data_IF_386551596836
#
_entry.id   IF_386551596836
#
_cell.length_a   1.000
_cell.length_b   1.000
_cell.length_c   1.000
_cell.angle_alpha   90.00
_cell.angle_beta   90.00
_cell.angle_gamma   90.00
#
_symmetry.space_group_name_H-M   'P 1'
#
loop_
_entity.id
_entity.type
_entity.pdbx_description
1 polymer ?
#
# COMPACT_ATOMS: atom_id res chain seq x y z
N UNK A 1 -22.76 -1.66 11.09
CA UNK A 1 -21.71 -1.87 11.78
C UNK A 1 -20.47 -1.33 11.11
N UNK A 2 -19.64 -0.69 11.92
CA UNK A 2 -18.18 -0.43 10.80
C UNK A 2 -17.03 -1.06 10.95
N UNK A 3 -17.01 -1.56 9.62
CA UNK A 3 -15.85 -2.59 9.61
C UNK A 3 -14.60 -1.84 9.25
N UNK A 4 -13.47 -1.98 10.15
CA UNK A 4 -12.29 -1.47 9.91
C UNK A 4 -11.09 -2.35 9.17
N UNK A 5 -10.91 -1.70 7.73
CA UNK A 5 -9.75 -2.48 6.91
C UNK A 5 -8.19 -2.34 7.74
N UNK A 6 -7.87 -3.46 7.13
CA UNK A 6 -5.96 -3.16 7.63
C UNK A 6 -5.62 -2.30 7.17
N UNK A 7 -4.64 -1.26 7.57
CA UNK A 7 -4.14 -0.21 7.09
C UNK A 7 -2.68 -0.85 6.52
N UNK A 8 -2.08 -0.52 5.44
CA UNK A 8 -0.86 -0.88 4.73
C UNK A 8 0.29 -0.44 5.25
N UNK A 9 -0.18 0.48 6.59
CA UNK A 9 1.32 0.68 7.09
C UNK A 9 0.98 1.72 8.20
N UNK A 10 2.00 1.21 9.58
CA UNK A 10 1.25 2.16 10.85
C UNK A 10 2.12 3.55 10.57
N UNK A 11 1.73 4.86 10.16
CA UNK A 11 2.39 6.05 9.73
C UNK A 11 1.08 6.59 10.03
N UNK A 12 1.33 8.12 9.40
CA UNK A 12 0.21 9.21 9.51
C UNK A 12 -0.33 9.14 7.79
N UNK A 13 -1.97 9.06 8.05
CA UNK A 13 -2.14 9.69 6.87
C UNK A 13 -1.84 11.04 6.79
N UNK A 14 -1.34 10.86 5.32
CA UNK A 14 -1.12 12.37 5.00
C UNK A 14 -1.75 12.91 3.89
N UNK A 15 -2.70 11.90 3.03
CA UNK A 15 -3.76 12.10 2.23
C UNK A 15 -4.37 10.85 1.80
N UNK A 16 -5.99 11.58 2.20
CA UNK A 16 -6.93 10.51 1.53
C UNK A 16 -7.52 10.26 0.27
N UNK A 17 -8.36 9.33 0.63
CA UNK A 17 -9.07 9.60 -1.10
C UNK A 17 -9.57 10.16 -1.90
N UNK A 18 -9.62 11.18 -3.21
CA UNK A 18 -10.79 12.18 -3.45
C UNK A 18 -10.74 12.13 -4.72
N UNK A 19 -11.18 12.89 -5.45
CA UNK A 19 -11.13 12.92 -7.17
C UNK A 19 -9.90 12.92 -7.86
N UNK A 20 -9.50 13.73 -7.60
CA UNK A 20 -7.93 14.39 -7.82
C UNK A 20 -6.71 13.16 -7.07
N UNK A 21 -6.98 12.29 -6.18
CA UNK A 21 -5.85 12.07 -6.02
C UNK A 21 -6.79 10.33 -5.40
N UNK A 22 -6.72 9.60 -5.95
CA UNK A 22 -7.87 8.06 -6.06
C UNK A 22 -6.82 7.15 -5.04
N UNK A 23 -5.96 7.39 -3.84
CA UNK A 23 -5.16 6.98 -3.38
C UNK A 23 -5.45 7.73 -2.01
N UNK A 24 -4.54 6.97 -1.56
CA UNK A 24 -4.10 6.73 -0.09
C UNK A 24 -2.25 7.02 0.22
N UNK A 25 -1.67 8.11 0.83
CA UNK A 25 -0.94 8.37 1.32
C UNK A 25 -0.49 8.47 2.75
N UNK A 26 0.40 7.37 3.42
CA UNK A 26 1.03 7.60 4.49
C UNK A 26 2.06 7.42 4.67
N UNK A 27 2.89 8.62 5.18
CA UNK A 27 4.14 8.95 5.82
C UNK A 27 4.42 7.77 6.82
N UNK A 28 5.69 7.02 6.59
CA UNK A 28 6.40 6.14 7.48
C UNK A 28 7.84 6.38 7.60
N UNK A 29 8.08 5.38 8.54
CA UNK A 29 9.55 5.41 8.54
C UNK A 29 10.09 4.46 7.58
N UNK A 30 11.53 4.85 6.57
CA UNK A 30 11.93 3.90 5.67
C UNK A 30 12.03 2.17 6.42
N UNK A 31 11.87 1.50 5.77
CA UNK A 31 12.17 0.24 6.60
C UNK A 31 10.71 -0.53 7.55
N UNK A 32 9.47 0.39 7.62
CA UNK A 32 8.34 0.44 8.42
C UNK A 32 7.61 -0.80 7.38
N UNK A 33 6.83 -2.05 8.37
CA UNK A 33 6.34 -2.87 7.81
C UNK A 33 5.26 -2.25 6.58
N UNK A 34 4.71 -2.92 5.66
CA UNK A 34 3.55 -2.99 4.50
C UNK A 34 2.92 -4.33 4.63
N UNK A 35 1.50 -4.01 5.23
CA UNK A 35 0.69 -5.12 5.55
C UNK A 35 -0.39 -5.14 4.16
N UNK A 36 -0.44 -6.38 3.19
CA UNK A 36 -1.96 -7.00 2.80
C UNK A 36 -2.88 -6.15 3.59
N UNK A 37 -3.35 -5.38 2.58
CA UNK A 37 -4.65 -4.79 3.27
C UNK A 37 -6.19 -6.17 2.90
N UNK A 38 -5.78 -6.89 2.23
CA UNK A 38 -6.72 -8.14 2.01
C UNK A 38 -5.64 -9.28 1.46
N UNK A 39 -6.73 -10.22 1.61
CA UNK A 39 -5.70 -11.68 1.33
C UNK A 39 -5.12 -11.57 -0.47
N UNK A 40 -4.37 -12.28 -0.78
CA UNK A 40 -4.30 -12.49 -2.01
C UNK A 40 -2.90 -12.83 -2.72
N UNK A 41 -2.98 -13.00 -4.18
CA UNK A 41 -1.51 -13.31 -4.68
C UNK A 41 -0.43 -11.90 -4.57
N UNK A 42 0.32 -11.88 -4.19
CA UNK A 42 1.35 -10.51 -4.51
C UNK A 42 2.24 -11.01 -5.65
N UNK A 43 2.35 -10.28 -6.33
CA UNK A 43 3.01 -9.91 -7.44
C UNK A 43 4.04 -8.23 -7.27
N UNK A 44 5.46 -8.07 -7.58
CA UNK A 44 6.29 -7.34 -7.41
C UNK A 44 5.98 -6.36 -9.17
N UNK A 45 5.97 -4.74 -8.86
CA UNK A 45 6.20 -4.14 -9.89
C UNK A 45 7.42 -3.30 -10.27
N UNK A 46 7.22 -2.68 -11.36
CA UNK A 46 8.55 -1.48 -10.88
C UNK A 46 8.61 -0.56 -11.91
N UNK A 47 8.08 0.83 -11.89
CA UNK A 47 8.22 2.00 -12.92
C UNK A 47 9.12 3.29 -12.15
N UNK A 48 9.72 3.95 -13.24
CA UNK A 48 10.57 5.19 -12.47
C UNK A 48 10.05 6.28 -11.55
N UNK A 49 8.92 6.18 -11.89
CA UNK A 49 7.80 6.94 -11.00
C UNK A 49 7.63 6.87 -9.38
N UNK A 50 7.04 5.90 -9.54
CA UNK A 50 6.14 5.11 -8.28
C UNK A 50 7.37 3.94 -7.66
N UNK A 51 7.98 4.03 -8.10
CA UNK A 51 9.12 2.81 -7.93
C UNK A 51 9.01 1.44 -7.14
N UNK A 52 9.44 0.95 -5.99
CA UNK A 52 8.90 -0.86 -6.45
C UNK A 52 7.31 -0.50 -5.91
N UNK A 53 6.55 -1.46 -6.41
CA UNK A 53 5.29 -1.40 -6.10
C UNK A 53 4.61 -2.95 -6.03
N UNK A 54 4.28 -2.96 -4.71
CA UNK A 54 3.57 -4.55 -4.24
C UNK A 54 2.19 -4.32 -5.15
N UNK A 55 1.64 -5.48 -5.37
CA UNK A 55 0.18 -5.55 -6.33
C UNK A 55 -0.39 -6.66 -5.38
N UNK A 56 -1.37 -6.89 -4.69
CA UNK A 56 -2.09 -7.76 -4.54
C UNK A 56 -3.44 -8.04 -5.00
N UNK A 57 -3.92 -9.25 -5.60
CA UNK A 57 -4.91 -9.38 -6.26
C UNK A 57 -5.39 -10.27 -5.14
N UNK A 58 -7.32 -10.80 -5.41
CA UNK A 58 -7.70 -11.61 -5.10
C UNK A 58 -9.05 -11.79 -5.92
N UNK A 59 -10.05 -12.52 -6.28
CA UNK A 59 -11.10 -12.18 -6.55
C UNK A 59 -11.46 -10.95 -7.30
N UNK A 60 -11.23 -10.54 -8.21
CA UNK A 60 -11.46 -8.75 -8.51
C UNK A 60 -11.60 -8.08 -8.25
N UNK A 61 -10.80 -8.17 -6.73
CA UNK A 61 -9.75 -7.16 -5.81
C UNK A 61 -8.49 -6.51 -6.08
N UNK A 62 -7.86 -5.62 -5.93
CA UNK A 62 -6.75 -5.22 -6.45
C UNK A 62 -6.30 -4.43 -5.17
N UNK A 63 -4.74 -4.49 -5.01
CA UNK A 63 -4.61 -3.34 -4.24
C UNK A 63 -3.09 -2.94 -4.38
N UNK A 64 -2.52 -1.85 -4.43
CA UNK A 64 -1.36 -1.64 -4.99
C UNK A 64 -0.47 -0.33 -3.64
N UNK A 65 0.51 -1.04 -3.61
CA UNK A 65 1.54 -0.14 -2.52
C UNK A 65 2.96 0.22 -3.10
N UNK A 66 2.94 1.01 -3.27
CA UNK A 66 3.71 2.01 -4.30
C UNK A 66 5.22 2.37 -3.41
N UNK A 67 6.30 3.42 -3.79
CA UNK A 67 7.73 3.58 -3.36
C UNK A 67 8.12 2.87 -2.08
N UNK A 68 7.50 1.78 -2.29
CA UNK A 68 8.14 0.65 -1.27
C UNK A 68 10.17 0.86 -1.30
N UNK A 69 10.84 0.44 -0.21
CA UNK A 69 12.50 -0.11 -0.64
C UNK A 69 12.21 -1.39 -0.81
N UNK A 70 11.60 -2.46 -0.72
CA UNK A 70 11.83 -3.79 -0.96
C UNK A 70 9.98 -4.01 -0.92
N UNK A 71 10.12 -5.58 -1.82
CA UNK A 71 8.60 -5.86 -1.63
C UNK A 71 9.21 -7.63 -1.71
N UNK A 72 8.57 -7.93 -0.90
CA UNK A 72 8.18 -9.58 -0.56
C UNK A 72 8.33 -10.30 -1.35
N UNK A 73 9.11 -11.56 -1.05
CA UNK A 73 8.94 -12.96 -2.76
C UNK A 73 7.31 -12.79 -3.18
N UNK A 74 7.20 -13.09 -4.30
CA UNK A 74 5.54 -13.35 -4.55
C UNK A 74 5.01 -14.75 -3.89
N UNK A 75 3.72 -14.39 -3.74
CA UNK A 75 3.00 -15.80 -3.27
C UNK A 75 1.43 -15.19 -2.76
N UNK A 76 1.50 -15.82 -2.33
CA UNK A 76 -0.11 -15.79 -0.97
C UNK A 76 0.18 -15.26 0.01
N UNK A 77 -0.53 -14.30 0.36
CA UNK A 77 -0.33 -13.49 1.64
C UNK A 77 -1.84 -13.36 2.32
N UNK A 78 -1.64 -13.26 3.45
CA UNK A 78 -3.32 -13.32 4.07
C UNK A 78 -3.11 -12.00 4.48
N UNK A 79 -4.49 -11.43 4.93
CA UNK A 79 -4.88 -10.26 5.60
C UNK A 79 -3.91 -9.94 6.64
N UNK A 80 -3.18 -8.63 6.68
CA UNK A 80 -2.02 -8.59 7.78
C UNK A 80 -0.64 -9.05 7.58
N UNK A 81 -0.56 -9.94 6.74
CA UNK A 81 0.57 -10.48 6.68
C UNK A 81 1.63 -9.02 6.10
N UNK A 82 2.92 -9.13 6.02
CA UNK A 82 3.68 -8.23 5.49
C UNK A 82 4.24 -8.30 4.52
N UNK A 83 4.24 -7.52 3.34
CA UNK A 83 4.34 -8.11 1.97
C UNK A 83 5.46 -6.58 1.02
N UNK A 84 5.91 -6.10 2.46
CA UNK A 84 7.38 -4.98 2.14
C UNK A 84 7.75 -4.26 3.06
N UNK A 85 8.52 -3.68 2.51
CA UNK A 85 8.93 -2.14 3.80
C UNK A 85 9.11 -0.73 3.32
N UNK A 86 8.86 0.08 3.96
CA UNK A 86 8.11 1.84 3.60
C UNK A 86 9.96 2.09 2.96
N UNK A 87 9.57 2.73 2.15
CA UNK A 87 10.57 3.87 1.55
C UNK A 87 10.30 4.97 0.83
N UNK A 88 10.97 5.28 -0.41
CA UNK A 88 11.03 6.76 -0.67
C UNK A 88 11.08 6.59 -2.23
N UNK A 89 11.13 5.08 -3.00
CA UNK A 89 11.82 4.95 -4.03
C UNK A 89 10.81 5.85 -5.22
N UNK A 90 11.21 5.70 -6.52
CA UNK A 90 10.43 6.50 -7.92
C UNK A 90 10.67 7.77 -7.20
N UNK A 91 10.68 8.72 -8.87
CA UNK A 91 10.53 10.13 -9.08
C UNK A 91 9.65 10.66 -8.25
N UNK A 92 8.47 10.18 -8.62
CA UNK A 92 7.38 11.00 -8.06
C UNK A 92 7.26 11.07 -6.28
N UNK A 93 8.16 10.27 -5.57
CA UNK A 93 8.24 10.49 -4.20
C UNK A 93 9.35 11.57 -3.57
N UNK A 94 8.28 12.10 -2.92
CA UNK A 94 9.43 13.67 -2.39
C UNK A 94 9.47 13.44 -0.38
N UNK A 95 8.98 12.18 -0.29
CA UNK A 95 9.45 12.36 1.16
C UNK A 95 8.53 10.18 1.59
N UNK A 96 9.57 9.81 2.35
CA UNK A 96 9.09 8.63 2.50
C UNK A 96 7.94 7.91 3.40
N UNK A 97 6.87 7.45 2.32
CA UNK A 97 5.55 6.89 2.26
C UNK A 97 4.96 5.89 1.83
N UNK A 98 3.57 5.47 1.71
CA UNK A 98 3.27 4.93 1.28
C UNK A 98 2.27 5.07 0.28
N UNK A 99 2.11 5.07 -1.15
CA UNK A 99 0.75 5.49 -2.07
C UNK A 99 0.41 4.03 -1.75
N UNK A 100 -0.68 4.06 -1.48
CA UNK A 100 -1.68 3.19 -1.40
C UNK A 100 -2.99 3.03 -2.45
N UNK A 101 -3.05 2.32 -3.33
CA UNK A 101 -4.26 2.79 -4.37
C UNK A 101 -5.02 1.20 -4.18
N UNK A 102 -6.10 1.21 -4.25
CA UNK A 102 -6.85 0.23 -4.49
C UNK A 102 -8.19 0.35 -5.42
N UNK A 103 -8.67 -0.81 -5.59
CA UNK A 103 -10.01 -0.51 -6.91
C UNK A 103 -11.39 -0.01 -6.33
N UNK A 104 -11.51 -0.25 -5.04
CA UNK A 104 -12.37 0.34 -4.08
C UNK A 104 -11.81 1.24 -3.27
N UNK A 105 -12.22 2.48 -2.47
CA UNK A 105 -12.03 3.10 -1.51
C UNK A 105 -12.59 2.16 -0.10
N UNK A 106 -11.52 2.63 0.56
CA UNK A 106 -10.97 1.86 1.81
C UNK A 106 -11.69 2.18 3.32
N UNK A 107 -11.98 2.11 4.19
CA UNK A 107 -12.70 2.75 5.35
C UNK A 107 -11.25 2.11 6.55
N UNK A 108 -10.33 3.42 7.19
CA UNK A 108 -9.31 3.39 7.88
C UNK A 108 -9.48 3.81 9.41
N UNK A 109 -9.51 3.25 10.12
CA UNK A 109 -9.75 3.99 11.60
C UNK A 109 -10.64 4.30 11.82
N UNK A 110 -12.31 3.64 11.44
CA UNK A 110 -13.42 4.21 11.61
C UNK A 110 -13.90 5.11 10.53
N UNK A 111 -12.82 5.55 9.45
CA UNK A 111 -13.07 7.00 8.55
C UNK A 111 -13.42 6.73 7.19
#
# INVERSE_FOLDING_TARGET
>A
MISFEQPPTYGTLTQGYHEEHPAYDFACVPGTPVYAVHSGELTSDYNGRMGNIAVVKYNGRTSSYSHLQVVFPPGWYERGEVIGLCGNTGSWSTGPHVHFESDKPYTFFGI
#
